data_IF_247228958664
#
_entry.id   IF_247228958664
#
_cell.length_a   1.000
_cell.length_b   1.000
_cell.length_c   1.000
_cell.angle_alpha   90.00
_cell.angle_beta   90.00
_cell.angle_gamma   90.00
#
_symmetry.space_group_name_H-M   'P 1'
#
loop_
_entity.id
_entity.type
_entity.pdbx_description
1 polymer ?
#
# COMPACT_ATOMS: atom_id res chain seq x y z
N UNK A 1 4.99 2.54 -5.72
CA UNK A 1 5.07 4.14 -4.87
C UNK A 1 6.41 4.22 -3.81
N UNK A 2 7.43 4.67 -4.12
CA UNK A 2 8.83 4.67 -2.99
C UNK A 2 8.19 6.02 -2.47
N UNK A 3 8.06 5.97 -0.56
CA UNK A 3 7.63 7.37 -0.23
C UNK A 3 8.82 8.00 0.90
N UNK A 4 9.43 9.46 0.69
CA UNK A 4 9.63 9.46 1.92
C UNK A 4 10.05 9.13 3.02
N UNK A 5 10.63 8.95 3.63
CA UNK A 5 10.53 8.60 4.97
C UNK A 5 10.87 10.00 5.85
N UNK A 6 10.71 10.92 5.45
CA UNK A 6 11.00 12.18 6.42
C UNK A 6 9.63 13.03 6.59
N UNK A 7 9.85 13.63 8.03
CA UNK A 7 8.82 14.51 8.01
C UNK A 7 8.23 15.26 7.37
N UNK A 8 9.51 15.97 6.74
CA UNK A 8 9.03 16.94 5.44
C UNK A 8 8.17 16.92 4.43
N UNK A 9 8.21 15.95 4.32
CA UNK A 9 6.97 15.40 2.95
C UNK A 9 5.59 14.65 3.41
N UNK A 10 5.02 15.22 4.51
CA UNK A 10 4.02 14.79 5.01
C UNK A 10 2.71 15.20 3.94
N UNK A 11 2.70 16.09 3.47
CA UNK A 11 1.53 16.35 2.79
C UNK A 11 2.13 15.91 1.12
N UNK A 12 2.98 15.60 0.24
CA UNK A 12 2.96 14.75 -0.99
C UNK A 12 2.80 12.94 -0.31
N UNK A 13 3.19 12.60 1.25
CA UNK A 13 2.89 10.80 1.47
C UNK A 13 1.52 11.41 1.52
N UNK A 14 0.94 12.37 2.09
CA UNK A 14 -0.51 12.03 2.17
C UNK A 14 -1.17 11.91 1.10
N UNK A 15 -0.99 12.17 -0.09
CA UNK A 15 -2.18 12.61 -1.42
C UNK A 15 -1.52 10.63 -1.99
N UNK A 16 -0.33 10.67 -1.64
CA UNK A 16 0.18 9.16 -2.25
C UNK A 16 -0.89 8.25 -1.79
N UNK A 17 -1.34 8.13 -0.24
CA UNK A 17 -1.70 6.88 0.48
C UNK A 17 -3.27 6.92 0.00
N UNK A 18 -3.96 8.60 -0.61
CA UNK A 18 -5.20 8.01 -1.52
C UNK A 18 -5.42 7.05 -2.57
N UNK A 19 -4.36 6.84 -3.13
CA UNK A 19 -4.43 5.59 -4.13
C UNK A 19 -3.35 4.68 -4.34
N UNK A 20 -3.16 4.47 -3.05
CA UNK A 20 -2.64 3.00 -2.38
C UNK A 20 -3.89 1.53 -2.54
N UNK A 21 -3.16 0.87 -2.85
CA UNK A 21 -4.04 -0.60 -2.44
C UNK A 21 -4.06 -0.95 -1.06
N UNK A 22 -2.09 -1.34 -1.30
CA UNK A 22 -1.70 -1.80 0.03
C UNK A 22 -0.45 -0.73 0.05
N UNK A 23 0.28 -1.03 2.09
CA UNK A 23 1.41 -0.60 2.05
C UNK A 23 2.33 -1.31 2.44
N UNK A 24 3.84 -1.32 2.43
CA UNK A 24 4.40 -2.22 3.04
C UNK A 24 5.43 -0.68 4.09
N UNK A 25 5.12 -0.80 5.58
CA UNK A 25 5.70 0.03 6.32
C UNK A 25 6.72 -1.01 6.73
N UNK A 26 7.92 -0.13 6.53
CA UNK A 26 9.68 -0.28 6.52
C UNK A 26 10.31 0.16 8.40
N UNK A 27 10.40 -0.77 8.80
CA UNK A 27 10.83 -0.52 10.58
C UNK A 27 12.19 -0.64 11.06
N UNK A 28 13.19 -0.40 11.31
CA UNK A 28 14.28 -0.63 11.75
C UNK A 28 14.23 -1.30 12.75
N UNK A 29 15.00 -2.90 12.90
CA UNK A 29 14.74 -3.72 14.18
C UNK A 29 15.84 -3.21 15.23
N UNK A 30 17.17 -2.23 14.76
CA UNK A 30 17.76 -1.58 15.87
C UNK A 30 17.40 -0.70 16.83
N UNK A 31 16.53 0.09 15.97
CA UNK A 31 15.36 1.72 16.13
C UNK A 31 14.64 1.41 17.02
N UNK A 32 13.55 0.09 16.28
CA UNK A 32 12.33 0.10 16.83
C UNK A 32 11.25 1.23 16.40
N UNK A 33 10.25 0.70 17.08
CA UNK A 33 9.12 1.93 16.56
C UNK A 33 9.60 3.34 16.94
N UNK A 34 9.64 4.42 15.86
CA UNK A 34 10.24 5.66 16.01
C UNK A 34 8.43 6.42 16.07
N UNK A 35 8.43 7.76 16.96
CA UNK A 35 7.60 8.95 16.46
C UNK A 35 7.19 8.93 15.21
N UNK A 36 7.92 8.79 14.00
CA UNK A 36 7.59 8.96 12.60
C UNK A 36 6.79 8.17 12.56
N UNK A 37 7.22 6.63 12.71
CA UNK A 37 6.76 5.52 12.57
C UNK A 37 4.98 5.23 12.83
N UNK A 38 4.96 5.67 14.11
CA UNK A 38 3.84 6.17 14.85
C UNK A 38 2.66 7.27 13.87
N UNK A 39 3.21 8.11 13.39
CA UNK A 39 2.50 8.92 12.15
C UNK A 39 2.26 8.22 11.03
N UNK A 40 3.01 7.36 10.46
CA UNK A 40 2.68 7.01 9.28
C UNK A 40 1.59 5.36 9.46
N UNK A 41 1.73 4.94 10.86
CA UNK A 41 0.35 4.05 11.05
C UNK A 41 -0.90 4.68 11.02
N UNK A 42 -0.75 5.80 11.91
CA UNK A 42 -1.98 6.51 12.04
C UNK A 42 -2.40 6.97 9.96
N UNK A 43 -1.68 7.71 9.33
CA UNK A 43 -2.35 8.02 8.86
C UNK A 43 -2.62 6.60 7.77
N UNK A 44 -2.40 5.32 7.33
CA UNK A 44 -2.76 4.44 7.11
C UNK A 44 -3.70 3.85 7.30
N UNK A 45 -3.69 3.69 8.60
CA UNK A 45 -4.84 3.59 9.34
C UNK A 45 -6.46 4.57 9.14
N UNK A 46 -5.88 5.83 9.12
CA UNK A 46 -7.24 6.99 8.64
C UNK A 46 -7.62 6.68 7.19
N UNK A 47 -6.57 6.57 5.88
CA UNK A 47 -6.74 6.05 4.56
C UNK A 47 -7.20 4.68 4.21
N UNK A 48 -7.33 3.82 5.33
CA UNK A 48 -7.84 2.50 5.62
C UNK A 48 -6.97 1.53 4.43
N UNK A 49 -5.42 1.86 4.51
CA UNK A 49 -4.82 1.31 3.50
C UNK A 49 -4.19 0.15 4.11
N UNK A 50 -4.49 -1.06 3.77
CA UNK A 50 -3.81 -2.11 3.95
C UNK A 50 -2.44 -2.64 3.86
N UNK A 51 -1.86 -3.11 5.20
CA UNK A 51 -0.49 -2.72 5.72
C UNK A 51 0.40 -4.25 6.23
N UNK A 52 1.53 -4.25 5.25
CA UNK A 52 2.30 -5.10 5.48
C UNK A 52 3.66 -4.57 5.97
N UNK A 53 4.20 -5.19 7.19
CA UNK A 53 5.55 -4.83 8.02
C UNK A 53 6.49 -5.60 7.73
N UNK A 54 7.63 -4.80 7.34
CA UNK A 54 9.08 -5.67 6.96
C UNK A 54 10.09 -4.94 8.09
N UNK A 55 10.40 -5.79 8.95
CA UNK A 55 11.40 -5.36 10.25
C UNK A 55 12.66 -5.31 9.62
N UNK A 56 13.40 -4.48 9.40
CA UNK A 56 14.80 -4.66 8.93
C UNK A 56 15.76 -4.41 9.80
N UNK A 57 17.28 -4.42 9.09
CA UNK A 57 18.40 -4.60 9.91
C UNK A 57 17.94 -5.36 11.64
N UNK A 58 17.75 -6.75 11.09
CA UNK A 58 17.60 -7.74 12.04
C UNK A 58 19.22 -8.16 12.25
N UNK A 59 19.99 -8.32 11.31
CA UNK A 59 21.20 -8.40 11.75
C UNK A 59 22.00 -7.78 12.56
N UNK A 60 21.12 -6.32 13.41
CA UNK A 60 21.80 -5.58 14.29
C UNK A 60 21.98 -6.53 15.48
N UNK A 61 22.91 -6.29 16.38
CA UNK A 61 22.62 -7.21 17.87
C UNK A 61 21.69 -6.29 19.10
N UNK A 62 21.38 -5.23 18.29
CA UNK A 62 20.17 -5.05 19.25
C UNK A 62 18.98 -5.03 18.76
N UNK A 63 18.65 -5.92 17.66
CA UNK A 63 17.25 -6.20 17.06
C UNK A 63 17.18 -7.53 17.95
N UNK A 64 16.06 -7.33 18.37
CA UNK A 64 15.06 -8.70 19.43
C UNK A 64 13.76 -8.72 18.63
N UNK A 65 13.33 -9.75 17.53
CA UNK A 65 12.30 -10.19 17.33
C UNK A 65 10.90 -10.22 17.85
N UNK A 66 11.36 -10.87 19.54
CA UNK A 66 10.08 -11.17 20.20
C UNK A 66 9.46 -9.80 20.88
N UNK A 67 10.40 -9.02 21.64
CA UNK A 67 10.50 -7.44 21.34
C UNK A 67 9.61 -6.64 20.50
N UNK A 68 10.35 -6.51 19.25
CA UNK A 68 9.39 -6.55 18.35
C UNK A 68 8.07 -6.34 17.88
N UNK A 69 8.00 -7.72 17.95
CA UNK A 69 6.67 -8.20 17.63
C UNK A 69 5.88 -7.90 19.26
N UNK A 70 5.92 -7.66 20.43
CA UNK A 70 5.39 -7.25 21.20
C UNK A 70 4.98 -5.56 21.34
N UNK A 71 5.77 -5.18 20.61
CA UNK A 71 6.21 -3.58 20.46
C UNK A 71 5.00 -3.01 19.66
N UNK A 72 5.16 -3.75 18.27
CA UNK A 72 4.30 -3.77 17.44
C UNK A 72 2.55 -4.04 17.34
N UNK A 73 2.42 -5.25 18.15
CA UNK A 73 1.14 -5.59 18.96
C UNK A 73 0.43 -4.16 19.70
N UNK A 74 1.82 -4.53 20.84
CA UNK A 74 1.48 -2.62 21.89
C UNK A 74 0.64 -1.60 21.59
N UNK A 75 2.03 -1.09 20.53
CA UNK A 75 1.56 0.19 19.84
C UNK A 75 0.90 0.65 18.46
N UNK A 76 0.56 -0.89 17.80
CA UNK A 76 -0.26 -0.38 16.35
C UNK A 76 -1.64 -1.14 16.52
N UNK A 77 -1.67 -2.65 16.92
CA UNK A 77 -2.31 -3.76 16.68
C UNK A 77 -2.33 -5.19 17.20
N UNK A 78 -2.71 -5.55 17.86
CA UNK A 78 -2.97 -6.86 18.76
C UNK A 78 -2.52 -7.85 17.04
N UNK A 79 -3.45 -7.57 16.45
CA UNK A 79 -3.58 -7.94 14.76
C UNK A 79 -2.02 -8.29 14.07
N UNK A 80 -0.96 -7.76 14.58
CA UNK A 80 0.81 -7.78 13.97
C UNK A 80 0.98 -9.06 14.50
N UNK A 81 0.95 -9.75 13.30
CA UNK A 81 1.55 -11.73 13.24
C UNK A 81 2.64 -11.94 12.90
N UNK A 82 3.15 -12.54 13.13
CA UNK A 82 4.95 -12.52 12.80
C UNK A 82 4.32 -14.04 11.66
N UNK A 83 4.89 -13.34 9.95
CA UNK A 83 4.47 -14.15 8.80
C UNK A 83 6.01 -14.85 8.40
N UNK A 84 7.08 -14.83 8.76
CA UNK A 84 8.31 -15.23 8.62
C UNK A 84 7.82 -16.66 8.24
N UNK A 85 8.57 -17.15 7.19
CA UNK A 85 8.09 -18.16 6.64
C UNK A 85 6.95 -18.82 5.90
N UNK A 86 5.93 -18.03 5.57
CA UNK A 86 4.66 -18.07 4.98
C UNK A 86 4.34 -18.01 3.59
N UNK A 87 5.60 -18.35 2.87
CA UNK A 87 5.83 -18.31 1.40
C UNK A 87 5.52 -19.40 0.80
N UNK A 88 4.82 -20.30 1.70
CA UNK A 88 4.17 -21.80 1.02
C UNK A 88 2.86 -22.08 1.96
N UNK A 89 2.11 -21.10 2.03
CA UNK A 89 0.64 -21.05 2.60
C UNK A 89 0.37 -21.40 4.03
N UNK A 90 -0.63 -21.58 4.45
CA UNK A 90 -1.29 -21.70 5.97
C UNK A 90 -0.35 -22.31 6.52
N UNK A 91 0.31 -23.85 5.80
CA UNK A 91 0.89 -24.74 6.84
C UNK A 91 2.14 -24.26 7.49
N UNK A 92 2.67 -23.18 7.03
CA UNK A 92 3.71 -22.79 7.44
C UNK A 92 2.99 -21.30 8.94
N UNK A 93 1.94 -21.31 9.02
CA UNK A 93 1.67 -20.23 10.28
C UNK A 93 1.18 -21.22 11.22
N UNK A 94 1.28 -22.44 11.25
CA UNK A 94 0.53 -23.02 12.11
C UNK A 94 0.88 -22.61 13.76
N UNK A 95 2.05 -22.17 13.88
CA UNK A 95 2.38 -21.75 15.32
C UNK A 95 2.04 -20.52 15.53
N UNK A 96 1.36 -19.63 14.74
CA UNK A 96 0.72 -18.38 14.83
C UNK A 96 -0.81 -18.41 14.01
N UNK A 97 -1.22 -19.47 14.05
CA UNK A 97 -3.15 -19.69 13.68
C UNK A 97 -4.10 -19.08 14.53
N UNK A 98 -3.62 -19.43 15.79
CA UNK A 98 -4.32 -19.27 17.23
C UNK A 98 -4.04 -17.48 17.13
N UNK A 99 -2.96 -16.68 16.99
CA UNK A 99 -3.23 -15.69 16.61
C UNK A 99 -3.75 -15.02 15.74
N UNK A 100 -4.16 -15.44 14.58
CA UNK A 100 -4.59 -14.85 13.31
C UNK A 100 -6.49 -15.01 13.45
N UNK A 101 -6.45 -16.45 14.43
CA UNK A 101 -7.95 -16.89 14.44
C UNK A 101 -8.78 -15.62 15.49
N UNK A 102 -7.92 -15.20 16.16
CA UNK A 102 -8.40 -14.19 17.44
C UNK A 102 -8.84 -13.13 16.71
N UNK A 103 -8.41 -12.57 15.55
CA UNK A 103 -8.97 -11.48 14.63
C UNK A 103 -10.38 -10.90 14.15
N UNK A 104 -11.08 -12.77 13.96
CA UNK A 104 -12.22 -12.31 13.63
C UNK A 104 -12.91 -13.51 14.04
N UNK A 105 -14.63 -13.37 14.38
CA UNK A 105 -15.08 -14.62 14.71
C UNK A 105 -15.26 -15.73 13.73
N UNK A 106 -15.36 -15.23 12.31
CA UNK A 106 -15.26 -16.24 10.72
C UNK A 106 -13.91 -17.04 10.92
N UNK A 107 -12.65 -16.00 11.22
CA UNK A 107 -11.68 -16.73 11.38
C UNK A 107 -11.60 -18.11 12.83
N UNK A 108 -12.01 -17.58 13.90
CA UNK A 108 -12.36 -18.42 15.23
C UNK A 108 -13.00 -19.77 14.56
N UNK A 109 -14.16 -19.46 14.29
CA UNK A 109 -14.63 -20.31 13.81
C UNK A 109 -14.29 -21.65 12.84
N UNK A 110 -13.37 -20.98 11.86
CA UNK A 110 -12.83 -21.87 10.83
C UNK A 110 -11.72 -22.54 11.60
N UNK A 111 -11.21 -22.20 12.26
CA UNK A 111 -9.87 -22.51 13.11
C UNK A 111 -10.55 -23.61 14.22
N UNK A 112 -11.13 -23.74 14.75
CA UNK A 112 -12.12 -24.64 15.98
C UNK A 112 -12.73 -25.47 15.19
N UNK A 113 -13.03 -25.58 13.81
CA UNK A 113 -13.91 -26.47 12.96
C UNK A 113 -12.75 -27.37 12.18
N UNK A 114 -11.98 -26.78 11.79
CA UNK A 114 -10.78 -27.17 11.09
C UNK A 114 -9.56 -27.45 11.12
N UNK A 115 -8.77 -26.97 12.06
CA UNK A 115 -7.71 -26.89 13.02
C UNK A 115 -7.01 -26.05 12.01
N UNK A 116 -7.18 -25.30 11.12
CA UNK A 116 -6.91 -24.01 10.03
C UNK A 116 -7.86 -22.78 9.56
N UNK A 117 -6.95 -22.19 9.11
CA UNK A 117 -8.01 -20.68 8.29
C UNK A 117 -7.34 -20.86 6.97
N UNK A 118 -8.63 -21.06 6.13
CA UNK A 118 -8.45 -20.74 4.54
C UNK A 118 -7.47 -19.64 4.32
N UNK A 119 -7.00 -19.35 3.35
CA UNK A 119 -5.72 -18.28 2.70
C UNK A 119 -6.63 -16.94 2.20
N UNK A 120 -7.85 -17.58 1.78
CA UNK A 120 -8.95 -16.18 1.32
C UNK A 120 -9.57 -15.76 2.83
N UNK A 121 -9.72 -16.27 3.75
CA UNK A 121 -9.77 -15.59 5.30
C UNK A 121 -8.89 -14.55 5.53
N UNK A 122 -7.41 -15.21 5.58
CA UNK A 122 -6.46 -14.66 5.70
C UNK A 122 -6.45 -13.53 4.95
N UNK A 123 -6.55 -13.15 3.54
CA UNK A 123 -6.21 -11.92 2.70
C UNK A 123 -7.41 -11.21 3.08
N UNK A 124 -8.70 -11.45 3.46
CA UNK A 124 -9.61 -10.82 3.61
C UNK A 124 -9.71 -9.94 5.58
N UNK A 125 -9.02 -10.66 6.08
CA UNK A 125 -8.71 -9.85 7.56
C UNK A 125 -7.27 -8.58 7.03
N UNK A 126 -6.32 -9.12 6.36
CA UNK A 126 -5.46 -7.92 5.75
C UNK A 126 -6.53 -6.89 5.03
N UNK A 127 -6.67 -7.13 4.10
CA UNK A 127 -7.83 -6.23 3.38
C UNK A 127 -8.58 -5.01 4.08
N UNK A 128 -9.36 -5.68 5.08
CA UNK A 128 -10.24 -5.40 6.07
C UNK A 128 -9.52 -4.38 7.16
N UNK A 129 -7.62 -4.59 7.08
CA UNK A 129 -7.23 -3.98 8.07
C UNK A 129 -7.48 -4.34 9.92
N UNK A 130 -7.14 -5.88 10.15
CA UNK A 130 -7.91 -6.70 11.35
C UNK A 130 -6.24 -7.27 11.24
N UNK A 131 -5.71 -7.87 10.49
CA UNK A 131 -4.44 -8.56 10.67
C UNK A 131 -3.49 -7.81 9.57
N UNK A 132 -2.15 -7.80 10.23
CA UNK A 132 -1.02 -7.05 9.56
C UNK A 132 0.35 -8.38 9.86
N UNK A 133 0.47 -8.69 8.85
CA UNK A 133 1.30 -9.73 8.24
C UNK A 133 2.76 -9.18 8.94
N UNK A 134 3.80 -9.14 9.63
CA UNK A 134 5.06 -8.94 10.00
C UNK A 134 6.15 -9.72 9.45
N UNK A 135 6.94 -9.35 8.77
CA UNK A 135 8.57 -10.19 8.32
C UNK A 135 9.66 -9.68 8.68
N UNK A 136 10.92 -10.34 8.83
CA UNK A 136 11.59 -9.74 9.71
C UNK A 136 12.95 -10.20 8.70
N UNK A 137 13.90 -9.44 8.76
CA UNK A 137 14.91 -9.72 7.81
C UNK A 137 16.15 -8.94 7.71
N UNK A 138 16.71 -8.43 6.89
CA UNK A 138 17.70 -7.61 6.57
C UNK A 138 18.29 -7.38 5.32
N UNK A 139 17.93 -6.66 5.06
CA UNK A 139 17.86 -5.96 3.07
C UNK A 139 19.63 -6.08 2.86
N UNK A 140 20.53 -5.68 3.75
CA UNK A 140 21.51 -5.55 3.22
C UNK A 140 22.21 -6.96 3.17
N UNK A 141 21.50 -7.90 3.43
CA UNK A 141 22.22 -9.32 3.48
C UNK A 141 21.57 -10.05 2.99
N UNK A 142 20.73 -9.73 2.53
CA UNK A 142 19.67 -10.44 1.51
C UNK A 142 18.51 -11.60 2.42
N UNK A 143 18.50 -11.09 3.51
CA UNK A 143 17.79 -12.35 4.42
C UNK A 143 16.40 -11.88 4.60
N UNK A 144 15.43 -12.69 4.30
CA UNK A 144 13.94 -12.78 4.76
C UNK A 144 13.35 -12.09 3.54
N UNK A 145 14.19 -11.41 2.46
CA UNK A 145 13.47 -10.33 1.25
C UNK A 145 12.67 -11.29 0.19
N UNK A 146 12.88 -12.72 0.05
CA UNK A 146 12.89 -13.17 -0.77
C UNK A 146 11.19 -14.06 -0.30
N UNK A 147 11.39 -14.07 1.10
CA UNK A 147 9.72 -14.68 1.76
C UNK A 147 9.28 -13.66 2.04
N UNK A 148 9.35 -12.53 1.78
CA UNK A 148 8.39 -11.04 2.30
C UNK A 148 8.02 -10.78 0.20
N UNK A 149 8.56 -10.98 -0.11
CA UNK A 149 8.04 -10.79 -1.56
C UNK A 149 7.13 -11.94 -2.16
N UNK A 150 7.33 -13.36 -1.53
CA UNK A 150 6.55 -14.64 -1.70
C UNK A 150 5.51 -14.56 -1.20
N UNK A 151 5.75 -13.59 0.41
CA UNK A 151 4.42 -13.92 1.34
C UNK A 151 3.36 -12.75 0.81
N UNK A 152 3.82 -11.38 0.56
CA UNK A 152 3.21 -10.21 -0.13
C UNK A 152 2.73 -10.86 -1.09
N UNK A 153 3.06 -11.41 -2.36
CA UNK A 153 2.21 -12.01 -3.43
C UNK A 153 1.05 -12.74 -3.35
N UNK A 154 1.64 -13.92 -2.37
CA UNK A 154 0.58 -14.72 -1.67
C UNK A 154 -0.43 -13.99 -1.14
N UNK A 155 -0.42 -13.18 -0.22
CA UNK A 155 -1.80 -12.39 0.56
C UNK A 155 -1.93 -11.18 -0.11
N UNK A 156 -1.37 -10.69 -1.35
CA UNK A 156 -2.29 -9.69 -1.96
C UNK A 156 -3.36 -10.00 -2.82
N UNK A 157 -4.60 -8.80 -3.25
CA UNK A 157 -5.64 -9.33 -3.99
C UNK A 157 -5.19 -8.27 -4.42
N UNK A 158 -5.14 -8.25 -5.74
CA UNK A 158 -5.52 -7.07 -7.10
C UNK A 158 -6.65 -6.54 -7.10
N UNK A 159 -7.13 -5.62 -7.00
CA UNK A 159 -8.42 -4.96 -6.66
C UNK A 159 -9.00 -5.06 -8.50
N UNK A 160 -10.30 -5.37 -8.18
CA UNK A 160 -11.03 -5.37 -9.77
C UNK A 160 -11.97 -4.14 -9.95
N UNK A 161 -11.43 -3.71 -10.78
CA UNK A 161 -11.96 -2.55 -11.48
C UNK A 161 -12.99 -3.21 -12.54
N UNK A 162 -13.89 -1.50 -12.57
CA UNK A 162 -15.01 -1.83 -13.23
C UNK A 162 -14.50 -1.52 -14.80
N UNK A 163 -15.00 -1.67 -16.05
CA UNK A 163 -14.93 -1.68 -17.25
C UNK A 163 -14.88 -0.17 -17.72
N UNK A 164 -15.65 0.82 -16.97
CA UNK A 164 -15.73 2.17 -17.07
C UNK A 164 -14.53 3.11 -16.93
N UNK A 165 -13.89 4.23 -17.99
CA UNK A 165 -13.09 4.54 -17.37
C UNK A 165 -12.84 5.43 -15.71
N UNK A 166 -12.17 5.12 -15.00
CA UNK A 166 -12.05 5.85 -13.77
C UNK A 166 -10.54 5.86 -13.78
N UNK A 167 -10.09 7.12 -12.80
CA UNK A 167 -8.40 7.73 -12.65
C UNK A 167 -8.83 8.51 -11.48
N UNK A 168 -7.38 8.43 -10.64
CA UNK A 168 -7.69 9.13 -9.25
C UNK A 168 -6.33 10.12 -9.64
N UNK A 169 -6.54 11.13 -9.31
CA UNK A 169 -4.95 11.97 -9.54
C UNK A 169 -4.67 12.13 -8.34
N UNK A 170 -3.16 12.11 -8.07
CA UNK A 170 -2.49 12.19 -7.05
C UNK A 170 -1.43 13.56 -7.01
N UNK A 171 -1.14 13.64 -7.69
CA UNK A 171 0.19 14.42 -7.77
C UNK A 171 0.23 15.27 -9.04
N UNK A 172 0.51 16.52 -9.48
CA UNK A 172 0.70 17.39 -10.33
C UNK A 172 2.28 18.26 -10.22
N UNK A 173 2.53 17.85 -11.36
CA UNK A 173 4.32 18.28 -11.60
C UNK A 173 4.66 18.88 -13.21
N UNK A 174 5.75 19.56 -13.25
CA UNK A 174 6.18 19.81 -14.37
C UNK A 174 8.04 18.98 -15.01
N UNK A 175 7.97 18.57 -15.69
CA UNK A 175 8.77 18.01 -16.13
C UNK A 175 10.15 18.93 -16.67
N UNK A 176 11.48 18.67 -16.73
CA UNK A 176 12.03 19.58 -17.65
C UNK A 176 12.26 20.64 -18.53
N UNK A 177 10.94 19.85 -19.15
CA UNK A 177 10.93 21.38 -20.46
C UNK A 177 9.89 22.41 -20.20
N UNK A 178 9.36 22.59 -18.65
CA UNK A 178 7.77 23.04 -17.87
C UNK A 178 6.89 22.36 -18.49
N UNK A 179 6.22 21.42 -19.15
CA UNK A 179 5.19 20.78 -19.47
C UNK A 179 5.01 20.22 -18.66
N UNK A 180 3.66 20.63 -18.03
CA UNK A 180 2.65 20.19 -17.07
C UNK A 180 2.58 18.25 -16.81
N UNK A 181 2.93 17.69 -15.88
CA UNK A 181 2.47 16.44 -15.95
C UNK A 181 1.48 16.15 -14.85
N UNK A 182 0.42 15.86 -14.64
CA UNK A 182 -0.97 14.92 -14.04
C UNK A 182 -0.20 13.17 -13.64
N UNK A 183 -0.24 13.16 -12.59
CA UNK A 183 -0.06 11.94 -12.26
C UNK A 183 -1.34 10.92 -11.78
N UNK A 184 -1.32 9.88 -12.15
CA UNK A 184 -2.97 9.07 -11.98
C UNK A 184 -2.77 7.72 -12.03
N UNK A 185 -3.98 7.10 -11.43
CA UNK A 185 -3.34 6.19 -11.01
C UNK A 185 -4.87 5.30 -12.01
N UNK A 186 -4.51 4.33 -12.64
CA UNK A 186 -6.14 4.40 -13.47
C UNK A 186 -6.92 2.96 -12.47
N UNK A 187 -8.22 3.60 -12.54
CA UNK A 187 -9.19 2.65 -11.44
C UNK A 187 -10.17 1.88 -12.34
N UNK A 188 -10.14 1.56 -13.32
CA UNK A 188 -11.36 1.18 -14.44
C UNK A 188 -10.86 1.50 -16.01
N UNK A 189 -11.59 0.75 -16.55
CA UNK A 189 -11.37 0.78 -18.10
C UNK A 189 -9.89 1.07 -18.65
N UNK A 190 -10.11 2.03 -20.11
CA UNK A 190 -9.00 1.96 -20.60
C UNK A 190 -8.85 3.91 -20.90
N UNK A 191 -7.30 4.15 -20.45
CA UNK A 191 -6.98 5.88 -20.76
C UNK A 191 -6.53 5.32 -22.24
N UNK A 192 -6.75 6.44 -23.18
CA UNK A 192 -6.03 7.03 -24.31
C UNK A 192 -5.24 7.85 -24.34
N UNK A 193 -3.86 8.07 -25.00
CA UNK A 193 -3.40 9.11 -25.57
C UNK A 193 -4.93 10.47 -26.60
N UNK A 194 -4.71 11.47 -26.27
CA UNK A 194 -5.29 12.71 -27.16
C UNK A 194 -7.03 12.61 -26.51
N UNK A 195 -7.46 11.88 -25.52
CA UNK A 195 -8.69 11.33 -24.98
C UNK A 195 -8.97 12.98 -24.20
N UNK A 196 -10.30 13.63 -24.57
CA UNK A 196 -10.93 14.44 -23.60
C UNK A 196 -10.91 13.94 -22.31
N UNK A 197 -10.47 14.23 -21.36
CA UNK A 197 -10.84 14.22 -19.60
C UNK A 197 -11.94 15.55 -19.48
N UNK A 198 -13.25 15.13 -18.38
CA UNK A 198 -13.99 15.83 -17.80
C UNK A 198 -14.28 15.36 -16.84
N UNK A 199 -14.48 16.42 -15.84
CA UNK A 199 -14.67 15.92 -14.48
C UNK A 199 -15.71 17.10 -13.83
N UNK A 200 -15.79 16.84 -12.46
CA UNK A 200 -16.48 18.01 -10.97
C UNK A 200 -15.06 18.10 -10.78
N UNK A 201 -14.93 19.98 -10.03
CA UNK A 201 -13.51 20.28 -9.80
C UNK A 201 -14.37 20.13 -8.19
N UNK A 202 -13.37 19.85 -7.24
CA UNK A 202 -13.39 19.64 -6.26
C UNK A 202 -13.42 20.98 -6.04
N UNK A 203 -14.47 21.29 -4.48
CA UNK A 203 -14.14 22.61 -4.11
C UNK A 203 -12.88 22.60 -3.40
N UNK A 204 -12.02 24.32 -3.24
CA UNK A 204 -10.82 23.51 -2.54
C UNK A 204 -9.68 23.54 -3.68
N UNK A 205 -9.66 22.91 -4.22
CA UNK A 205 -8.80 23.51 -5.57
C UNK A 205 -8.49 24.78 -6.17
N UNK A 206 -7.86 25.39 -6.56
CA UNK A 206 -7.64 26.41 -6.99
C UNK A 206 -7.56 25.89 -8.61
N UNK A 207 -8.65 26.75 -9.34
CA UNK A 207 -9.19 26.02 -10.89
C UNK A 207 -7.52 27.06 -11.90
N UNK A 208 -6.46 26.54 -11.59
CA UNK A 208 -5.32 26.84 -12.41
C UNK A 208 -5.77 26.71 -13.83
N UNK A 209 -5.91 27.87 -14.53
CA UNK A 209 -6.60 27.61 -16.41
C UNK A 209 -7.52 26.36 -16.33
N UNK A 210 -7.78 25.25 -16.00
CA UNK A 210 -8.91 24.93 -16.26
C UNK A 210 -10.11 25.43 -16.42
N UNK A 211 -10.30 25.41 -17.99
CA UNK A 211 -11.54 26.44 -18.01
C UNK A 211 -13.12 25.53 -18.09
N UNK A 212 -13.70 25.97 -16.82
CA UNK A 212 -15.02 25.39 -16.58
C UNK A 212 -15.86 25.33 -17.89
N UNK A 213 -16.53 24.35 -18.89
CA UNK A 213 -17.68 24.65 -19.50
C UNK A 213 -18.95 24.64 -18.96
N UNK A 214 -20.03 25.39 -20.23
CA UNK A 214 -20.71 25.32 -20.09
C UNK A 214 -22.02 24.65 -18.68
N UNK A 215 -21.30 23.54 -19.22
CA UNK A 215 -22.20 22.19 -18.63
C UNK A 215 -21.54 22.21 -16.79
N UNK A 216 -20.51 23.00 -16.49
CA UNK A 216 -19.90 23.03 -14.94
C UNK A 216 -18.92 21.97 -14.77
N UNK A 217 -18.77 21.46 -15.79
CA UNK A 217 -17.12 20.17 -15.95
C UNK A 217 -15.98 21.53 -16.25
N UNK A 218 -14.73 20.46 -16.05
CA UNK A 218 -13.58 20.92 -16.40
C UNK A 218 -13.62 20.18 -17.50
N UNK A 219 -12.76 20.66 -18.72
CA UNK A 219 -12.13 19.28 -20.10
C UNK A 219 -10.88 19.72 -19.81
N UNK A 220 -9.91 18.50 -19.80
CA UNK A 220 -8.96 18.69 -20.45
C UNK A 220 -8.49 17.50 -21.57
N UNK A 221 -7.89 18.03 -22.46
CA UNK A 221 -7.03 17.09 -23.47
C UNK A 221 -5.96 16.40 -22.82
N UNK A 222 -5.56 14.77 -22.93
CA UNK A 222 -4.34 14.59 -22.51
C UNK A 222 -3.52 14.12 -23.68
N UNK A 223 -2.80 15.36 -23.89
CA UNK A 223 -1.51 15.17 -25.32
C UNK A 223 -1.31 13.81 -25.70
N UNK A 224 -0.40 13.34 -24.31
CA UNK A 224 0.29 12.45 -24.29
C UNK A 224 0.32 11.41 -23.05
N UNK A 225 0.48 10.53 -23.26
CA UNK A 225 0.08 9.40 -21.95
C UNK A 225 1.74 8.50 -21.54
N UNK A 226 2.44 8.59 -20.35
CA UNK A 226 3.49 7.93 -20.12
C UNK A 226 3.60 7.07 -18.83
N UNK A 227 4.30 5.83 -18.82
CA UNK A 227 4.67 5.07 -18.02
C UNK A 227 5.80 5.33 -17.49
N UNK A 228 6.25 5.50 -16.19
CA UNK A 228 7.08 5.49 -15.51
C UNK A 228 7.71 4.54 -14.69
N UNK A 229 8.76 3.58 -14.80
CA UNK A 229 9.22 3.16 -13.84
C UNK A 229 10.51 3.52 -13.57
N UNK A 230 10.65 3.49 -12.46
CA UNK A 230 11.79 4.47 -11.52
C UNK A 230 11.61 6.07 -12.55
N UNK A 231 13.31 6.45 -12.47
CA UNK A 231 13.32 7.82 -13.33
C UNK A 231 13.20 7.48 -15.06
N UNK A 232 12.94 6.40 -15.55
CA UNK A 232 12.49 6.53 -16.83
C UNK A 232 10.85 6.34 -17.38
N UNK A 233 10.65 6.60 -18.04
CA UNK A 233 9.18 6.58 -18.64
C UNK A 233 9.42 5.97 -19.83
N UNK A 234 8.36 5.61 -20.64
CA UNK A 234 7.86 5.03 -22.22
C UNK A 234 6.71 6.01 -22.28
N UNK A 235 6.42 6.46 -23.59
CA UNK A 235 5.05 6.89 -24.20
C UNK A 235 4.46 5.71 -24.78
N UNK A 236 3.49 5.70 -24.08
CA UNK A 236 2.37 4.97 -24.62
C UNK A 236 0.92 5.51 -25.36
N UNK A 237 -0.02 4.19 -25.96
CA UNK A 237 -1.05 5.25 -26.33
C UNK A 237 -2.13 5.20 -25.84
N UNK A 238 -2.25 3.77 -25.25
CA UNK A 238 -3.14 4.02 -23.97
C UNK A 238 -2.52 2.62 -22.58
N UNK A 239 -3.56 2.95 -21.51
CA UNK A 239 -2.98 2.27 -20.02
C UNK A 239 -4.53 1.74 -19.73
N UNK A 240 -4.52 0.69 -18.94
CA UNK A 240 -5.74 -0.11 -18.61
C UNK A 240 -5.12 -0.41 -16.98
#
# INVERSE_FOLDING_TARGET
LDTPGHVDFSAEMERTLAVLDYAILVISGADGIQGHTETLWRLLKRYNVPTFIFINKMDAPAADKTKLLQQLKKRFSDGCVDFTGSHNGTEALADVMEDIAMQSETAMESYLEEGTIPDETIRELIAERALFPCFFGSALKMEGIDEFIAGFEWYVREPEYGGEFGARIYKVSHDSQGNRLTWLKVTGGEFKAKTMLSGTARVGSDPGESKIGDDGLWHEKADQVRVYSGAKFSTVDSVV
#
